data_IF_191388235025
#
_entry.id   IF_191388235025
#
_cell.length_a   1.000
_cell.length_b   1.000
_cell.length_c   1.000
_cell.angle_alpha   90.00
_cell.angle_beta   90.00
_cell.angle_gamma   90.00
#
_symmetry.space_group_name_H-M   'P 1'
#
loop_
_entity.id
_entity.type
_entity.pdbx_description
1 polymer ?
#
# COMPACT_ATOMS: atom_id res chain seq x y z
N UNK A 1 -12.74 5.25 11.45
CA UNK A 1 -11.85 4.60 10.76
C UNK A 1 -12.72 3.96 9.72
N UNK A 2 -12.17 3.62 8.66
CA UNK A 2 -12.79 2.59 7.52
C UNK A 2 -11.93 1.62 7.52
N UNK A 3 -11.62 0.25 7.38
CA UNK A 3 -10.86 -0.96 6.93
C UNK A 3 -11.22 -1.88 6.02
N UNK A 4 -10.87 -2.49 4.62
CA UNK A 4 -10.42 -3.47 4.15
C UNK A 4 -10.69 -4.71 4.49
N UNK A 5 -11.53 -5.70 4.54
CA UNK A 5 -10.93 -7.05 5.24
C UNK A 5 -11.63 -8.12 4.60
N UNK A 6 -10.73 -8.86 4.24
CA UNK A 6 -11.38 -10.37 3.41
C UNK A 6 -12.42 -11.26 4.62
N UNK A 7 -12.91 -12.39 3.91
CA UNK A 7 -14.12 -13.29 4.82
C UNK A 7 -13.13 -14.30 4.29
N UNK A 8 -12.05 -15.23 4.89
CA UNK A 8 -11.54 -16.17 4.38
C UNK A 8 -12.21 -17.44 4.28
N UNK A 9 -13.69 -17.60 5.61
CA UNK A 9 -14.55 -18.97 5.26
C UNK A 9 -15.61 -18.63 4.32
N UNK A 10 -15.75 -17.80 3.58
CA UNK A 10 -16.70 -17.56 2.72
C UNK A 10 -16.63 -19.00 1.30
N UNK A 11 -15.22 -19.14 0.96
CA UNK A 11 -15.45 -20.30 -0.25
C UNK A 11 -16.20 -21.46 0.67
N UNK A 12 -16.34 -21.92 1.56
CA UNK A 12 -17.27 -22.87 1.58
C UNK A 12 -18.59 -23.15 2.37
N UNK A 13 -19.13 -21.57 1.84
CA UNK A 13 -20.49 -21.40 1.67
C UNK A 13 -20.87 -20.84 0.31
N UNK A 14 -20.14 -20.45 -0.80
CA UNK A 14 -19.90 -19.98 -2.32
C UNK A 14 -21.43 -20.40 -2.76
N UNK A 15 -21.48 -21.77 -2.69
CA UNK A 15 -22.08 -22.26 -3.66
C UNK A 15 -23.85 -22.53 -2.86
N UNK A 16 -24.15 -22.15 -1.65
CA UNK A 16 -25.06 -22.41 -0.86
C UNK A 16 -25.69 -20.62 -0.73
N UNK A 17 -25.12 -19.58 -0.55
CA UNK A 17 -25.35 -17.97 -0.12
C UNK A 17 -24.69 -17.08 -0.68
N UNK A 18 -25.04 -16.35 -1.16
CA UNK A 18 -24.59 -14.67 -1.44
C UNK A 18 -23.82 -14.27 -0.37
N UNK A 19 -22.57 -13.71 -0.49
CA UNK A 19 -21.94 -13.05 0.32
C UNK A 19 -22.08 -11.91 1.72
N UNK A 20 -23.62 -11.17 0.61
CA UNK A 20 -24.16 -10.54 1.55
C UNK A 20 -25.06 -11.70 3.06
N UNK A 21 -25.44 -12.61 2.14
CA UNK A 21 -26.41 -13.18 3.23
C UNK A 21 -25.09 -14.13 4.19
N UNK A 22 -23.74 -14.38 3.84
CA UNK A 22 -23.17 -15.42 4.99
C UNK A 22 -22.93 -13.47 5.90
N UNK A 23 -22.45 -12.74 5.21
CA UNK A 23 -22.25 -11.71 6.17
C UNK A 23 -23.06 -11.17 7.22
N UNK A 24 -24.40 -11.52 7.20
CA UNK A 24 -25.42 -11.50 7.97
C UNK A 24 -25.47 -12.78 8.70
N UNK A 25 -25.46 -14.42 8.54
CA UNK A 25 -25.15 -15.24 9.33
C UNK A 25 -24.00 -14.77 10.75
N UNK A 26 -22.91 -14.68 9.90
CA UNK A 26 -21.81 -14.10 10.49
C UNK A 26 -22.27 -13.20 11.68
N UNK A 27 -23.11 -12.25 11.28
CA UNK A 27 -23.15 -11.15 12.15
C UNK A 27 -24.54 -11.78 12.96
N UNK A 28 -25.12 -13.10 13.18
CA UNK A 28 -25.91 -13.68 13.64
C UNK A 28 -25.61 -14.81 14.74
N UNK A 29 -24.02 -14.73 14.54
CA UNK A 29 -23.01 -15.85 15.02
C UNK A 29 -23.73 -17.28 14.86
N UNK A 30 -24.25 -17.47 13.88
CA UNK A 30 -24.54 -18.44 13.09
C UNK A 30 -23.74 -19.38 12.19
N UNK A 31 -22.54 -18.34 11.64
CA UNK A 31 -21.03 -19.02 10.77
C UNK A 31 -20.16 -18.16 11.77
N UNK A 32 -19.24 -18.89 11.66
CA UNK A 32 -17.92 -18.23 12.18
C UNK A 32 -17.09 -18.13 10.97
N UNK A 33 -16.63 -17.21 11.33
CA UNK A 33 -15.20 -16.42 10.10
C UNK A 33 -14.31 -15.73 10.73
N UNK A 34 -13.32 -16.00 10.97
CA UNK A 34 -11.92 -15.56 11.59
C UNK A 34 -12.10 -14.00 11.54
N UNK A 35 -11.76 -13.55 10.65
CA UNK A 35 -11.86 -12.23 10.47
C UNK A 35 -13.13 -11.46 10.44
N UNK A 36 -14.02 -11.73 10.33
CA UNK A 36 -14.95 -10.80 10.48
C UNK A 36 -16.23 -11.27 11.64
N UNK A 37 -16.01 -12.23 12.36
CA UNK A 37 -16.55 -12.47 13.63
C UNK A 37 -15.56 -11.82 14.76
N UNK A 38 -14.60 -11.78 14.51
CA UNK A 38 -13.60 -10.91 15.33
C UNK A 38 -13.50 -8.85 15.05
N UNK A 39 -13.86 -8.77 13.65
CA UNK A 39 -14.04 -7.53 13.46
C UNK A 39 -15.40 -7.37 14.35
N UNK A 40 -16.63 -7.83 13.74
CA UNK A 40 -17.95 -7.56 14.41
C UNK A 40 -17.87 -7.31 15.89
N UNK A 41 -17.18 -7.88 16.80
CA UNK A 41 -17.07 -8.20 18.42
C UNK A 41 -16.85 -6.81 18.80
N UNK A 42 -15.86 -6.29 18.18
CA UNK A 42 -15.37 -5.10 18.22
C UNK A 42 -15.81 -4.10 17.45
N UNK A 43 -17.27 -4.16 17.51
CA UNK A 43 -18.02 -2.78 17.27
C UNK A 43 -18.04 -2.23 15.80
N UNK A 44 -17.36 -3.17 14.92
CA UNK A 44 -17.46 -2.80 13.45
C UNK A 44 -18.38 -3.00 12.76
N UNK A 45 -18.84 -2.03 11.96
CA UNK A 45 -20.07 -1.94 11.23
C UNK A 45 -19.43 -2.75 9.71
N UNK A 46 -20.20 -3.27 9.05
CA UNK A 46 -20.18 -3.72 7.45
C UNK A 46 -20.85 -2.62 6.46
N UNK A 47 -19.98 -1.61 5.86
CA UNK A 47 -20.65 -0.65 5.02
C UNK A 47 -20.64 -1.28 3.54
N UNK A 48 -20.15 -2.01 3.04
CA UNK A 48 -19.76 -2.37 1.86
C UNK A 48 -19.18 -3.63 1.34
N UNK A 49 -19.68 -4.67 0.83
CA UNK A 49 -19.15 -6.18 0.19
C UNK A 49 -18.23 -5.17 -1.27
N UNK A 50 -17.41 -5.71 -1.25
CA UNK A 50 -16.29 -5.55 -2.13
C UNK A 50 -16.28 -6.64 -3.60
N UNK A 51 -16.33 -6.64 -4.58
CA UNK A 51 -16.00 -7.60 -5.58
C UNK A 51 -14.88 -7.37 -6.05
N UNK A 52 -13.84 -8.51 -6.19
CA UNK A 52 -12.30 -8.58 -6.95
C UNK A 52 -11.28 -7.78 -6.08
N UNK A 53 -11.54 -7.99 -4.87
CA UNK A 53 -10.73 -6.91 -3.95
C UNK A 53 -9.29 -7.32 -4.20
N UNK A 54 -9.08 -8.75 -4.13
CA UNK A 54 -7.62 -9.54 -4.16
C UNK A 54 -7.58 -10.62 -5.72
N UNK A 55 -7.05 -10.65 -6.54
CA UNK A 55 -6.88 -11.64 -7.74
C UNK A 55 -6.88 -13.22 -6.88
N UNK A 56 -5.56 -13.16 -5.86
CA UNK A 56 -5.49 -14.18 -5.69
C UNK A 56 -6.13 -14.81 -4.03
N UNK A 57 -7.21 -14.31 -3.55
CA UNK A 57 -7.79 -14.83 -2.76
C UNK A 57 -8.69 -15.45 -2.80
N UNK A 58 -8.72 -16.59 -2.92
CA UNK A 58 -9.86 -18.04 -3.44
C UNK A 58 -10.08 -18.08 -2.00
N UNK A 59 -9.97 -18.07 -1.02
CA UNK A 59 -10.54 -18.06 0.62
C UNK A 59 -11.84 -17.16 0.71
N UNK A 60 -11.66 -16.11 0.29
CA UNK A 60 -12.73 -14.94 0.07
C UNK A 60 -13.82 -15.05 -0.98
N UNK A 61 -13.43 -15.74 -2.04
CA UNK A 61 -13.79 -15.52 -3.61
C UNK A 61 -13.73 -14.38 -3.87
N UNK A 62 -12.57 -14.08 -4.08
CA UNK A 62 -12.16 -12.22 -3.55
C UNK A 62 -13.11 -11.15 -3.76
N UNK A 63 -13.50 -11.64 -2.58
CA UNK A 63 -15.06 -10.53 -1.93
C UNK A 63 -14.02 -10.30 -0.36
N UNK A 64 -14.17 -9.08 0.00
CA UNK A 64 -13.92 -8.67 1.19
C UNK A 64 -14.92 -7.34 1.42
N UNK A 65 -15.45 -6.92 3.01
CA UNK A 65 -16.00 -5.84 3.42
C UNK A 65 -15.49 -4.82 4.07
N UNK A 66 -15.92 -3.88 3.87
CA UNK A 66 -15.55 -2.14 3.93
C UNK A 66 -16.46 -2.67 5.29
N UNK A 67 -15.40 -1.74 6.40
CA UNK A 67 -15.77 -2.20 7.61
C UNK A 67 -15.63 -0.59 7.94
N UNK A 68 -16.90 -0.02 8.93
CA UNK A 68 -16.10 1.58 9.45
C UNK A 68 -16.48 0.96 10.59
N UNK A 69 -15.39 1.47 12.09
CA UNK A 69 -15.64 1.60 12.98
C UNK A 69 -15.82 3.37 13.43
N UNK A 70 -16.91 3.47 14.07
CA UNK A 70 -17.08 4.70 14.99
C UNK A 70 -16.35 4.95 16.08
N UNK A 71 -15.59 5.90 16.81
CA UNK A 71 -15.12 6.02 17.92
C UNK A 71 -16.32 7.01 18.65
N UNK A 72 -16.85 6.33 19.61
CA UNK A 72 -18.46 7.42 20.45
C UNK A 72 -17.54 8.06 21.34
N UNK A 73 -15.72 8.54 21.45
CA UNK A 73 -15.51 9.45 21.60
C UNK A 73 -15.23 10.31 20.92
N UNK A 74 -15.10 10.45 19.92
CA UNK A 74 -14.69 11.21 18.92
C UNK A 74 -15.78 12.51 19.48
N UNK A 75 -15.73 13.42 19.50
CA UNK A 75 -16.36 15.06 19.71
C UNK A 75 -15.97 15.25 18.20
N UNK A 76 -16.92 15.47 17.27
CA UNK A 76 -16.05 16.33 15.96
C UNK A 76 -15.76 17.83 16.44
N UNK A 77 -15.27 18.56 16.97
CA UNK A 77 -14.79 19.50 16.73
C UNK A 77 -15.60 20.42 16.25
N UNK A 78 -16.56 21.02 16.85
CA UNK A 78 -17.97 21.74 16.08
C UNK A 78 -16.91 22.93 15.61
N UNK A 79 -17.88 22.41 14.33
CA UNK A 79 -17.28 23.19 13.24
C UNK A 79 -16.95 24.43 12.77
N UNK A 80 -16.29 25.28 13.22
CA UNK A 80 -15.59 26.31 13.14
C UNK A 80 -14.48 25.53 12.37
N UNK A 81 -14.73 26.11 10.94
CA UNK A 81 -13.21 25.54 10.01
C UNK A 81 -12.72 24.53 10.42
N UNK A 82 -12.41 23.56 9.83
CA UNK A 82 -11.19 22.61 10.65
C UNK A 82 -9.60 23.59 9.59
N UNK A 83 -9.04 24.21 11.04
CA UNK A 83 -7.91 25.06 10.28
C UNK A 83 -7.22 23.85 9.56
N UNK A 84 -6.95 24.31 7.79
CA UNK A 84 -6.30 23.67 7.19
C UNK A 84 -5.11 22.26 7.89
N UNK A 85 -4.67 21.77 8.05
CA UNK A 85 -3.47 21.23 8.76
C UNK A 85 -2.29 22.01 8.22
N UNK A 86 -1.95 22.45 9.00
CA UNK A 86 -1.00 24.11 8.68
C UNK A 86 0.16 22.98 8.71
N UNK A 87 0.69 21.92 9.46
CA UNK A 87 1.95 21.49 9.46
C UNK A 87 1.70 20.17 9.30
N UNK A 88 2.57 19.62 7.87
CA UNK A 88 3.17 18.69 7.09
C UNK A 88 4.22 17.99 7.68
N UNK A 89 4.09 16.64 8.17
CA UNK A 89 5.48 16.25 8.44
C UNK A 89 5.76 15.60 7.54
N UNK A 90 7.31 15.63 7.76
CA UNK A 90 7.99 15.08 6.08
C UNK A 90 9.20 14.38 6.24
N UNK A 91 8.87 13.12 5.82
CA UNK A 91 10.35 12.07 6.57
C UNK A 91 11.37 12.10 4.99
N UNK A 92 12.57 12.87 5.41
CA UNK A 92 13.29 12.78 4.36
C UNK A 92 14.57 11.54 4.65
N UNK A 93 15.13 10.80 3.70
CA UNK A 93 15.45 9.70 3.77
C UNK A 93 17.00 9.83 3.41
N UNK A 94 17.82 9.78 4.35
CA UNK A 94 19.24 9.84 3.92
C UNK A 94 20.04 8.86 3.54
N UNK A 95 20.09 8.56 2.31
CA UNK A 95 20.10 6.78 1.37
C UNK A 95 21.76 7.02 1.71
N UNK A 96 22.47 6.00 1.95
CA UNK A 96 23.64 5.17 1.37
C UNK A 96 23.64 4.76 0.52
N UNK A 97 24.16 4.98 -0.68
CA UNK A 97 24.45 4.36 -1.82
C UNK A 97 25.32 3.04 -1.51
N UNK A 98 25.02 1.77 -1.05
CA UNK A 98 25.46 0.16 -0.66
C UNK A 98 25.18 -0.79 -2.01
N UNK A 99 26.28 -1.52 -2.19
CA UNK A 99 25.83 -2.32 -3.70
C UNK A 99 24.67 -3.24 -3.02
N UNK A 100 23.48 -3.27 -3.76
CA UNK A 100 22.53 -4.67 -3.69
C UNK A 100 22.98 -5.60 -4.47
N UNK A 101 22.36 -6.48 -4.17
CA UNK A 101 22.55 -8.08 -5.06
C UNK A 101 21.14 -7.88 -5.80
N UNK A 102 19.88 -7.95 -5.17
CA UNK A 102 18.76 -7.81 -5.87
C UNK A 102 18.21 -6.97 -5.36
N UNK A 103 16.98 -6.95 -6.24
CA UNK A 103 16.02 -5.79 -5.90
C UNK A 103 14.91 -6.01 -4.34
N UNK A 104 15.14 -7.26 -4.06
CA UNK A 104 14.64 -7.60 -2.95
C UNK A 104 15.30 -6.75 -1.45
N UNK A 105 16.66 -6.82 -1.57
CA UNK A 105 17.75 -6.25 -0.15
C UNK A 105 17.40 -4.93 -0.77
N UNK A 106 17.32 -3.94 -2.00
CA UNK A 106 17.15 -2.72 -2.22
C UNK A 106 15.54 -2.23 -1.20
N UNK A 107 14.46 -3.25 -1.53
CA UNK A 107 13.44 -3.35 -0.93
C UNK A 107 13.49 -3.26 0.48
N UNK A 108 14.21 -4.10 1.09
CA UNK A 108 14.01 -4.50 2.47
C UNK A 108 14.37 -2.97 3.27
N UNK A 109 15.63 -2.79 2.60
CA UNK A 109 16.02 -0.67 3.17
C UNK A 109 15.31 -0.10 2.78
N UNK A 110 14.19 -0.16 1.81
CA UNK A 110 13.03 0.90 1.53
C UNK A 110 11.83 0.77 2.56
N UNK A 111 11.81 -0.57 2.68
CA UNK A 111 10.72 -0.95 3.81
C UNK A 111 11.01 -0.40 4.85
N UNK A 112 12.49 -0.40 5.67
CA UNK A 112 12.24 -0.21 6.79
C UNK A 112 12.66 1.47 6.71
N UNK A 113 13.05 2.20 5.96
CA UNK A 113 13.04 3.62 5.66
C UNK A 113 11.20 3.96 6.08
N UNK A 114 10.41 3.55 5.51
CA UNK A 114 9.10 3.54 5.47
C UNK A 114 8.26 3.20 6.59
N UNK A 115 8.51 2.01 7.13
CA UNK A 115 7.86 1.36 8.75
C UNK A 115 8.71 2.08 10.16
N UNK A 116 9.88 3.43 9.63
CA UNK A 116 10.46 3.97 10.50
C UNK A 116 9.75 5.58 10.63
N UNK A 117 9.28 6.16 9.30
CA UNK A 117 8.85 6.87 9.03
C UNK A 117 7.45 7.34 9.61
N UNK A 118 6.40 6.09 9.16
CA UNK A 118 5.10 5.78 9.21
C UNK A 118 4.76 5.97 10.57
N UNK A 119 5.47 5.13 11.27
CA UNK A 119 5.47 4.94 13.07
C UNK A 119 5.83 6.44 13.52
N UNK A 120 6.54 7.66 12.91
CA UNK A 120 6.33 9.04 13.46
C UNK A 120 5.11 9.89 13.39
N UNK A 121 4.54 9.03 12.62
CA UNK A 121 2.89 9.45 11.51
C UNK A 121 3.26 11.01 11.24
N UNK A 122 4.32 10.67 9.91
CA UNK A 122 4.87 11.39 8.76
C UNK A 122 3.49 11.50 7.83
N UNK A 123 3.28 12.70 7.18
CA UNK A 123 2.41 12.49 5.93
C UNK A 123 2.92 11.89 4.57
N UNK A 124 4.74 12.74 4.39
CA UNK A 124 5.59 12.16 3.86
C UNK A 124 6.60 11.18 3.61
N UNK A 125 7.13 10.34 3.00
CA UNK A 125 8.79 9.84 2.80
C UNK A 125 9.19 10.46 1.63
N UNK A 126 10.27 10.86 1.45
CA UNK A 126 10.75 11.27 0.55
C UNK A 126 12.74 10.69 0.32
N UNK A 127 12.43 10.06 -0.77
CA UNK A 127 13.61 9.13 -1.14
C UNK A 127 14.61 9.90 -1.99
N UNK A 128 15.65 10.04 -2.40
CA UNK A 128 16.70 11.05 -3.07
C UNK A 128 16.71 10.39 -4.39
N UNK A 129 17.38 11.26 -5.52
CA UNK A 129 17.71 10.86 -6.74
C UNK A 129 18.54 9.94 -6.54
N UNK A 130 18.23 9.43 -8.00
CA UNK A 130 18.87 7.83 -7.91
C UNK A 130 18.88 6.56 -6.79
N UNK A 131 18.07 6.53 -5.82
CA UNK A 131 18.01 5.69 -5.01
C UNK A 131 18.45 3.94 -5.19
N UNK A 132 18.10 3.64 -6.35
CA UNK A 132 18.44 2.89 -7.37
C UNK A 132 19.37 2.48 -7.84
N UNK A 133 20.36 3.24 -7.79
CA UNK A 133 21.90 2.88 -8.86
C UNK A 133 22.38 2.16 -8.16
N UNK A 134 22.27 2.25 -6.77
CA UNK A 134 22.79 0.64 -6.55
C UNK A 134 22.81 -0.68 -7.42
N UNK A 135 21.10 -0.69 -8.07
CA UNK A 135 21.81 -2.26 -8.68
C UNK A 135 22.19 -2.04 -10.26
N UNK A 136 22.51 -0.78 -10.37
CA UNK A 136 23.76 -0.61 -11.42
C UNK A 136 25.21 -1.90 -11.33
N UNK A 137 25.01 -1.88 -10.85
CA UNK A 137 26.18 -3.88 -10.00
C UNK A 137 26.16 -4.49 -11.03
N UNK A 138 24.97 -4.95 -11.55
CA UNK A 138 24.71 -6.06 -12.03
C UNK A 138 25.01 -5.58 -13.72
N UNK A 139 25.30 -4.43 -14.16
CA UNK A 139 25.37 -4.04 -15.07
C UNK A 139 26.77 -3.42 -15.67
N UNK A 140 27.96 -3.38 -14.68
CA UNK A 140 29.27 -3.13 -14.82
C UNK A 140 29.81 -3.09 -16.02
N UNK A 141 29.61 -4.43 -16.67
CA UNK A 141 30.27 -4.79 -17.78
C UNK A 141 29.64 -4.28 -19.33
N UNK A 142 28.67 -3.76 -18.96
CA UNK A 142 28.15 -2.81 -20.11
C UNK A 142 28.52 -1.56 -20.08
N UNK A 143 28.19 -1.31 -21.61
CA UNK A 143 28.33 0.58 -21.15
C UNK A 143 27.71 1.41 -20.51
N UNK A 144 27.87 2.88 -20.55
CA UNK A 144 27.22 4.19 -19.29
C UNK A 144 25.69 3.95 -20.14
N UNK A 145 25.82 4.07 -21.05
CA UNK A 145 24.21 3.89 -21.97
C UNK A 145 23.69 2.46 -21.42
N UNK A 146 23.95 1.44 -21.75
CA UNK A 146 23.26 0.19 -21.90
C UNK A 146 22.92 -0.30 -19.89
N UNK A 147 23.82 0.52 -19.20
CA UNK A 147 23.82 -0.14 -17.63
C UNK A 147 22.45 1.20 -17.30
N UNK A 148 22.68 2.69 -17.78
CA UNK A 148 21.04 3.10 -17.43
C UNK A 148 19.87 2.35 -17.89
N UNK A 149 19.96 1.67 -18.88
CA UNK A 149 18.63 1.40 -19.77
C UNK A 149 18.20 -0.01 -19.10
N UNK A 150 19.28 -0.68 -19.05
CA UNK A 150 19.04 -1.84 -17.97
C UNK A 150 18.38 -1.47 -16.59
N UNK A 151 18.98 -0.65 -15.47
CA UNK A 151 18.71 0.37 -14.44
C UNK A 151 17.20 0.59 -15.23
N UNK A 152 16.59 1.32 -15.87
CA UNK A 152 15.44 1.55 -16.15
C UNK A 152 14.39 0.32 -16.52
N UNK A 153 14.58 -0.89 -16.78
CA UNK A 153 13.82 -2.42 -16.48
C UNK A 153 13.18 -2.36 -15.51
N UNK A 154 13.92 -1.97 -14.37
CA UNK A 154 13.51 -2.19 -13.08
C UNK A 154 12.29 -0.93 -12.80
N UNK A 155 11.93 -0.16 -13.34
CA UNK A 155 11.40 0.84 -12.98
C UNK A 155 9.74 0.68 -12.87
N UNK A 156 8.94 0.00 -13.77
CA UNK A 156 7.85 -0.58 -13.02
C UNK A 156 7.61 -1.55 -12.02
N UNK A 157 8.72 -2.79 -11.60
CA UNK A 157 9.04 -3.60 -10.10
C UNK A 157 8.55 -2.71 -9.37
N UNK A 158 9.58 -1.61 -9.24
CA UNK A 158 10.06 -0.45 -8.13
C UNK A 158 8.50 0.37 -8.08
N UNK A 159 7.86 1.14 -9.08
CA UNK A 159 6.65 1.59 -8.86
C UNK A 159 5.44 0.87 -8.07
N UNK A 160 5.93 -0.54 -8.23
CA UNK A 160 4.31 -1.59 -7.97
C UNK A 160 4.49 -1.89 -6.65
N UNK A 161 6.30 -1.94 -6.22
CA UNK A 161 6.58 -2.11 -4.94
C UNK A 161 5.88 -0.51 -4.09
N UNK A 162 6.38 0.25 -4.76
CA UNK A 162 6.08 1.54 -3.77
C UNK A 162 4.36 1.87 -3.29
N UNK A 163 3.79 1.47 -4.34
CA UNK A 163 2.72 1.48 -4.36
C UNK A 163 1.85 0.58 -2.98
N UNK A 164 2.51 -1.07 -3.36
CA UNK A 164 2.27 -1.72 -1.92
C UNK A 164 2.51 -1.25 -0.74
N UNK A 165 4.04 -0.68 -0.43
CA UNK A 165 4.37 0.21 0.37
C UNK A 165 3.31 1.43 1.02
N UNK A 166 3.15 2.22 0.04
CA UNK A 166 2.34 3.46 0.70
C UNK A 166 0.92 3.03 0.94
N UNK A 167 0.57 1.68 0.54
CA UNK A 167 -1.14 1.35 0.92
C UNK A 167 -1.05 0.74 2.05
N UNK A 168 -0.23 -0.41 2.36
CA UNK A 168 0.24 -0.98 3.51
C UNK A 168 0.40 0.27 4.80
N UNK A 169 1.46 1.04 4.48
CA UNK A 169 1.68 1.72 6.05
C UNK A 169 1.15 3.33 5.76
N UNK A 170 -0.07 3.29 4.74
CA UNK A 170 -0.44 4.40 4.76
C UNK A 170 -0.12 5.88 4.81
N UNK A 171 0.79 6.31 3.97
CA UNK A 171 2.09 7.23 3.84
C UNK A 171 2.23 7.48 2.31
N UNK A 172 2.11 8.62 2.16
CA UNK A 172 2.45 9.02 0.74
C UNK A 172 3.99 9.25 0.83
N UNK A 173 4.28 8.82 -0.51
CA UNK A 173 6.05 8.22 -1.04
C UNK A 173 6.13 9.21 -2.08
N UNK A 174 7.21 9.46 -2.21
CA UNK A 174 8.02 10.18 -3.27
C UNK A 174 9.45 9.55 -3.58
N UNK A 175 9.42 8.91 -4.72
CA UNK A 175 9.82 8.04 -4.80
C UNK A 175 11.72 8.29 -4.85
N UNK A 176 11.84 10.22 -5.34
CA UNK A 176 13.17 10.24 -5.89
C UNK A 176 12.91 10.44 -7.31
N UNK A 177 13.77 11.00 -8.18
CA UNK A 177 13.91 10.59 -9.74
C UNK A 177 14.69 8.96 -10.00
N UNK A 178 14.11 8.15 -10.87
CA UNK A 178 14.84 7.53 -11.19
C UNK A 178 14.91 7.19 -13.37
N UNK A 179 15.55 6.30 -13.76
CA UNK A 179 15.63 5.94 -15.12
C UNK A 179 14.58 5.52 -15.80
N UNK A 180 13.51 6.06 -16.62
CA UNK A 180 12.43 5.10 -16.96
C UNK A 180 12.83 5.25 -18.78
N UNK A 181 12.33 4.00 -18.88
CA UNK A 181 12.44 3.82 -20.71
C UNK A 181 10.98 4.30 -21.66
N UNK A 182 10.94 4.93 -21.97
CA UNK A 182 9.45 4.81 -22.69
C UNK A 182 9.67 5.23 -24.11
N UNK A 183 9.12 4.15 -25.11
CA UNK A 183 8.55 5.10 -26.58
C UNK A 183 10.43 4.59 -27.47
N UNK A 184 11.76 4.11 -26.80
CA UNK A 184 12.78 3.77 -26.79
C UNK A 184 13.45 5.08 -26.81
N UNK A 185 13.02 6.29 -25.99
CA UNK A 185 13.67 7.02 -24.94
C UNK A 185 13.88 7.08 -23.38
N UNK A 186 14.96 7.37 -23.44
CA UNK A 186 15.28 7.65 -21.63
C UNK A 186 15.10 8.81 -21.23
N UNK A 187 14.62 8.57 -20.03
CA UNK A 187 13.44 9.89 -18.77
C UNK A 187 14.32 9.85 -17.90
N UNK A 188 14.29 10.77 -17.00
CA UNK A 188 14.37 10.74 -15.48
C UNK A 188 13.01 11.30 -15.05
N UNK A 189 12.43 10.34 -14.28
CA UNK A 189 10.94 10.37 -13.79
C UNK A 189 11.02 10.26 -12.41
N UNK A 190 10.23 10.98 -11.74
CA UNK A 190 9.92 10.93 -10.22
C UNK A 190 9.04 10.18 -9.93
N UNK A 191 8.36 9.41 -8.86
CA UNK A 191 6.70 9.02 -9.01
C UNK A 191 6.28 9.42 -7.46
N UNK A 192 4.87 9.78 -7.55
CA UNK A 192 4.89 10.08 -6.10
C UNK A 192 3.22 9.22 -6.24
N UNK A 193 3.65 8.25 -4.90
CA UNK A 193 2.34 7.61 -5.07
C UNK A 193 1.53 8.20 -3.56
N UNK A 194 0.36 8.66 -3.96
CA UNK A 194 -0.53 8.71 -2.73
C UNK A 194 -1.53 7.37 -2.41
N UNK A 195 -2.09 7.23 -1.10
CA UNK A 195 -3.07 6.31 -1.47
C UNK A 195 -3.78 6.56 -1.76
N UNK A 196 -4.06 5.51 -2.83
CA UNK A 196 -5.44 6.05 -4.21
C UNK A 196 -6.76 5.29 -3.48
N UNK A 197 -7.15 5.77 -2.36
CA UNK A 197 -8.73 5.23 -1.73
C UNK A 197 -9.74 6.23 -2.52
N UNK A 198 -9.28 7.14 -3.00
CA UNK A 198 -10.19 8.28 -3.42
C UNK A 198 -10.28 8.09 -5.27
N UNK A 199 -10.45 6.87 -5.86
CA UNK A 199 -11.24 7.27 -7.06
C UNK A 199 -11.62 5.86 -6.93
#
# INVERSE_FOLDING_TARGET
DVYKRQIPNYHKYADKMRPKEYIEQVRKREIYDPVLTFQLSNDFHVRKVMTNYLPNDEESKHYACLLQWDNIYYQPETSETLPAKTTVRVGLVQWQMRGYRTIDDLFEQIEFFVDAVSGYKSDFILFPEYFNAPLMAEFNNLSESQAIRGLAGYTDEIRDRFLQLAISYNINIITGSMPLQRDGNLYNCLLYTSDAADE
#
